data_IF_266612232456
#
_entry.id   IF_266612232456
#
_cell.length_a   1.000
_cell.length_b   1.000
_cell.length_c   1.000
_cell.angle_alpha   90.00
_cell.angle_beta   90.00
_cell.angle_gamma   90.00
#
_symmetry.space_group_name_H-M   'P 1'
#
loop_
_entity.id
_entity.type
_entity.pdbx_description
1 polymer ?
#
# COMPACT_ATOMS: atom_id res chain seq x y z
N UNK A 1 -14.03 -13.47 -5.01
CA UNK A 1 -12.86 -13.73 -4.38
C UNK A 1 -12.19 -13.28 -5.93
N UNK A 2 -11.65 -11.63 -5.54
CA UNK A 2 -11.26 -11.22 -6.84
C UNK A 2 -9.72 -11.70 -7.27
N UNK A 3 -9.55 -12.36 -8.29
CA UNK A 3 -8.44 -13.23 -8.24
C UNK A 3 -7.30 -12.16 -8.63
N UNK A 4 -6.45 -12.05 -8.05
CA UNK A 4 -5.82 -10.54 -8.52
C UNK A 4 -4.64 -11.58 -9.73
N UNK A 5 -4.39 -10.66 -10.37
CA UNK A 5 -3.55 -11.15 -11.81
C UNK A 5 -1.71 -10.49 -12.19
N UNK A 6 -2.17 -8.94 -11.86
CA UNK A 6 -0.72 -8.42 -11.73
C UNK A 6 -0.89 -7.29 -10.53
N UNK A 7 0.46 -7.04 -10.06
CA UNK A 7 0.81 -6.09 -9.28
C UNK A 7 1.72 -4.90 -9.90
N UNK A 8 1.08 -3.52 -9.76
CA UNK A 8 1.63 -2.57 -10.76
C UNK A 8 2.22 -1.28 -9.25
N UNK A 9 3.97 -1.63 -9.10
CA UNK A 9 4.59 -0.97 -8.20
C UNK A 9 4.02 0.81 -8.76
N UNK A 10 3.99 2.39 -8.08
CA UNK A 10 4.45 2.77 -8.74
C UNK A 10 5.88 3.44 -8.39
N UNK A 11 6.31 4.72 -8.88
CA UNK A 11 8.05 4.68 -8.84
C UNK A 11 8.23 5.40 -7.60
N UNK A 12 7.22 6.12 -6.55
CA UNK A 12 7.15 6.59 -5.59
C UNK A 12 7.30 5.19 -4.05
N UNK A 13 6.60 4.03 -4.16
CA UNK A 13 6.27 2.82 -3.54
C UNK A 13 8.01 2.22 -4.33
N UNK A 14 7.86 1.77 -5.23
CA UNK A 14 9.48 1.21 -5.95
C UNK A 14 10.92 2.19 -5.17
N UNK A 15 10.67 3.24 -5.09
CA UNK A 15 11.89 4.55 -4.41
C UNK A 15 12.01 4.15 -2.65
N UNK A 16 10.61 3.75 -2.16
CA UNK A 16 10.70 3.83 -0.86
C UNK A 16 11.23 2.04 -0.37
N UNK A 17 10.59 1.39 -1.30
CA UNK A 17 10.98 -0.13 -1.05
C UNK A 17 12.42 -0.38 -0.97
N UNK A 18 13.12 0.46 -2.08
CA UNK A 18 14.97 0.09 -2.49
C UNK A 18 15.32 0.90 -1.06
N UNK A 19 15.19 1.79 -0.18
CA UNK A 19 15.48 2.39 0.95
C UNK A 19 15.34 1.54 2.41
N UNK A 20 14.42 0.21 2.14
CA UNK A 20 14.30 -0.35 3.18
C UNK A 20 15.28 -1.18 3.77
N UNK A 21 15.46 -1.49 4.71
CA UNK A 21 16.03 -3.08 4.92
C UNK A 21 15.89 -4.26 5.06
N UNK A 22 16.22 -5.40 4.98
CA UNK A 22 15.63 -6.73 4.76
C UNK A 22 14.60 -7.27 5.42
N UNK A 23 14.64 -6.97 7.16
CA UNK A 23 13.67 -7.24 7.69
C UNK A 23 11.98 -6.27 7.40
N UNK A 24 12.48 -5.04 6.64
CA UNK A 24 10.85 -4.11 6.50
C UNK A 24 10.45 -4.54 5.31
N UNK A 25 11.60 -4.99 4.50
CA UNK A 25 10.79 -6.00 3.26
C UNK A 25 9.60 -6.92 3.42
N UNK A 26 10.32 -7.90 4.31
CA UNK A 26 9.60 -8.87 4.91
C UNK A 26 8.43 -8.39 5.39
N UNK A 27 8.16 -7.73 5.83
CA UNK A 27 7.15 -7.22 6.70
C UNK A 27 6.20 -6.48 5.56
N UNK A 28 6.46 -5.58 4.83
CA UNK A 28 6.02 -5.37 3.62
C UNK A 28 5.38 -6.06 2.37
N UNK A 29 6.24 -7.13 2.70
CA UNK A 29 5.97 -8.07 1.54
C UNK A 29 4.50 -9.18 2.18
N UNK A 30 4.60 -9.34 3.54
CA UNK A 30 3.72 -9.55 4.12
C UNK A 30 2.54 -8.82 4.12
N UNK A 31 2.43 -7.57 4.08
CA UNK A 31 1.26 -6.98 4.22
C UNK A 31 0.43 -6.84 2.29
N UNK A 32 1.23 -6.99 1.38
CA UNK A 32 0.56 -6.81 -0.07
C UNK A 32 0.26 -8.29 0.41
N UNK A 33 1.03 -9.40 0.60
CA UNK A 33 0.04 -10.95 0.88
C UNK A 33 -1.24 -10.87 1.30
N UNK A 34 -1.70 -10.07 2.34
CA UNK A 34 -2.54 -9.75 3.01
C UNK A 34 -3.14 -9.11 2.08
N UNK A 35 -3.31 -8.21 1.57
CA UNK A 35 -3.81 -7.57 0.67
C UNK A 35 -4.37 -8.60 -0.79
N UNK A 36 -3.68 -9.37 -0.96
CA UNK A 36 -4.19 -10.54 -2.38
C UNK A 36 -4.69 -11.53 -1.33
N UNK A 37 -5.08 -11.92 -0.75
CA UNK A 37 -5.78 -13.02 0.31
C UNK A 37 -7.12 -12.22 0.25
N UNK A 38 -7.03 -10.72 0.84
CA UNK A 38 -8.44 -10.13 1.41
C UNK A 38 -8.41 -8.72 0.72
N UNK A 39 -8.58 -8.01 -0.86
CA UNK A 39 -8.34 -6.82 -1.40
C UNK A 39 -9.36 -6.01 -0.85
N UNK A 40 -10.32 -6.07 -0.20
CA UNK A 40 -10.88 -5.61 0.65
C UNK A 40 -10.59 -5.23 2.69
N UNK A 41 -9.18 -5.59 2.59
CA UNK A 41 -8.74 -5.54 4.16
C UNK A 41 -8.41 -3.77 4.84
N UNK A 42 -8.54 -2.79 3.37
CA UNK A 42 -7.89 -1.56 3.85
C UNK A 42 -9.19 -0.83 4.15
N UNK A 43 -8.85 0.25 4.90
CA UNK A 43 -10.08 1.37 4.99
C UNK A 43 -10.16 2.37 3.88
N UNK A 44 -11.22 1.92 3.24
CA UNK A 44 -11.79 2.79 2.05
C UNK A 44 -11.61 4.60 1.93
N UNK A 45 -11.10 5.13 1.37
CA UNK A 45 -10.59 6.49 1.36
C UNK A 45 -12.45 7.21 0.67
N UNK A 46 -12.37 8.34 1.18
CA UNK A 46 -13.49 9.27 0.45
C UNK A 46 -13.42 10.61 0.11
N UNK A 47 -13.87 11.26 -0.79
CA UNK A 47 -13.18 12.32 -1.58
C UNK A 47 -12.48 12.22 -2.69
N UNK A 48 -11.49 13.16 -2.50
CA UNK A 48 -10.37 13.37 -3.43
C UNK A 48 -9.61 12.09 -3.36
N UNK A 49 -9.68 11.08 -2.49
CA UNK A 49 -9.05 9.96 -2.67
C UNK A 49 -9.78 8.56 -2.47
N UNK A 50 -11.13 8.92 -3.50
CA UNK A 50 -11.83 8.12 -3.76
C UNK A 50 -11.76 6.97 -4.72
N UNK A 51 -11.65 5.40 -4.13
CA UNK A 51 -11.20 4.26 -4.71
C UNK A 51 -9.68 4.06 -4.42
N UNK A 52 -8.89 4.96 -3.45
CA UNK A 52 -7.86 4.36 -2.52
C UNK A 52 -8.12 3.56 -0.71
N UNK A 53 -7.57 2.76 -0.80
CA UNK A 53 -7.78 1.44 0.27
C UNK A 53 -6.41 1.80 0.81
N UNK A 54 -6.20 1.63 2.46
CA UNK A 54 -5.46 2.04 3.16
C UNK A 54 -5.28 1.02 4.17
N UNK A 55 -4.28 0.13 4.04
CA UNK A 55 -4.21 -0.68 4.43
C UNK A 55 -2.89 -0.75 6.09
N UNK A 56 -2.94 -0.77 7.39
CA UNK A 56 -2.23 -0.78 8.46
C UNK A 56 -1.34 -1.92 8.92
N UNK A 57 -0.14 -1.79 8.83
CA UNK A 57 0.36 -2.74 9.59
C UNK A 57 2.12 -2.56 10.43
N UNK A 58 2.32 -3.73 11.65
CA UNK A 58 3.43 -2.91 12.01
C UNK A 58 4.95 -3.82 11.34
N UNK A 59 5.95 -2.34 11.57
CA UNK A 59 7.53 -2.95 11.05
C UNK A 59 8.54 -2.29 11.96
N UNK A 60 8.77 -2.91 12.42
CA UNK A 60 10.54 -2.62 13.38
C UNK A 60 9.38 -1.08 14.81
N UNK A 61 8.36 -2.02 15.39
CA UNK A 61 7.82 -1.35 16.35
C UNK A 61 6.76 0.17 15.86
N UNK A 62 6.91 0.06 14.83
CA UNK A 62 6.04 1.72 13.66
C UNK A 62 4.96 1.00 13.10
N UNK A 63 3.99 1.54 13.27
CA UNK A 63 3.30 1.15 12.48
C UNK A 63 3.05 2.41 10.64
N UNK A 64 2.63 1.11 10.05
CA UNK A 64 3.17 1.96 8.50
C UNK A 64 1.56 1.40 7.68
N UNK A 65 1.15 2.81 6.85
CA UNK A 65 0.50 2.75 6.18
C UNK A 65 0.67 2.16 4.47
N UNK A 66 0.04 1.78 4.13
CA UNK A 66 0.23 1.05 2.66
C UNK A 66 -1.35 2.01 1.94
N UNK A 67 -1.42 2.52 0.98
CA UNK A 67 -2.15 2.83 -0.08
C UNK A 67 -2.07 2.12 -1.18
N UNK A 68 -3.26 1.56 -1.58
CA UNK A 68 -3.53 0.68 -2.64
C UNK A 68 -4.83 0.70 -3.48
N UNK A 69 -5.30 0.40 -4.58
CA UNK A 69 -6.04 0.55 -4.97
C UNK A 69 -6.24 -0.65 -6.08
N UNK A 70 -7.54 -1.21 -6.09
CA UNK A 70 -8.21 -2.95 -6.90
C UNK A 70 -8.70 -2.17 -8.00
N UNK A 71 -8.59 -2.08 -9.53
CA UNK A 71 -8.87 -2.40 -10.67
C UNK A 71 -9.00 -3.44 -11.51
N UNK A 72 -9.93 -4.03 -12.04
CA UNK A 72 -10.25 -5.68 -12.07
C UNK A 72 -10.01 -5.88 -11.49
N UNK A 73 -8.35 -6.37 -12.18
CA UNK A 73 -7.54 -7.54 -11.73
C UNK A 73 -6.36 -7.13 -11.13
N UNK A 74 -6.03 -5.95 -10.72
CA UNK A 74 -4.70 -5.58 -11.21
C UNK A 74 -4.84 -4.43 -9.71
N UNK A 75 -3.72 -5.24 -8.70
CA UNK A 75 -3.00 -4.63 -7.51
C UNK A 75 -2.19 -3.23 -7.80
N UNK A 76 -2.85 -2.03 -7.59
CA UNK A 76 -2.08 -0.79 -7.89
C UNK A 76 -1.16 -0.27 -6.08
N UNK A 77 0.27 -0.11 -5.97
CA UNK A 77 0.82 -0.22 -4.88
C UNK A 77 1.32 1.65 -4.77
N UNK A 78 0.70 2.39 -4.44
CA UNK A 78 0.87 3.69 -4.09
C UNK A 78 2.08 4.26 -3.53
N UNK A 79 2.18 4.32 -2.38
CA UNK A 79 2.86 4.51 -1.43
C UNK A 79 3.03 3.90 0.01
N UNK A 80 3.66 3.75 0.70
CA UNK A 80 3.75 3.56 2.01
C UNK A 80 4.60 4.61 2.96
N UNK A 81 4.35 4.68 4.60
CA UNK A 81 5.36 5.29 5.29
C UNK A 81 4.16 5.58 6.78
N UNK A 82 5.12 6.30 7.47
CA UNK A 82 4.64 6.89 8.72
C UNK A 82 3.04 7.52 8.47
N UNK A 83 2.04 8.16 9.48
CA UNK A 83 1.49 9.45 9.14
C UNK A 83 1.45 10.28 8.17
N UNK A 84 2.69 11.17 8.66
CA UNK A 84 3.44 12.34 8.04
C UNK A 84 3.55 11.75 6.79
N UNK A 85 4.65 11.40 6.74
CA UNK A 85 4.83 11.09 5.03
C UNK A 85 3.93 10.45 4.04
N UNK A 86 3.72 9.57 4.58
CA UNK A 86 2.27 8.85 3.97
C UNK A 86 1.16 9.82 3.23
N UNK A 87 0.70 10.81 3.76
CA UNK A 87 -0.40 11.72 3.16
C UNK A 87 0.14 12.87 1.98
N UNK A 88 1.95 13.06 2.57
CA UNK A 88 2.22 14.02 1.37
C UNK A 88 2.98 12.90 0.35
N UNK A 89 2.69 12.20 0.32
CA UNK A 89 2.97 11.25 -0.84
C UNK A 89 1.84 11.14 -1.55
N UNK A 90 0.59 10.30 -0.62
CA UNK A 90 -0.74 10.21 -1.07
C UNK A 90 -1.15 11.79 -1.81
N UNK A 91 -1.31 12.76 -1.68
CA UNK A 91 -1.82 13.81 -2.58
C UNK A 91 -1.03 13.90 -3.92
N UNK A 92 -0.20 12.98 -4.40
CA UNK A 92 0.13 13.07 -5.58
C UNK A 92 -1.12 11.60 -6.69
N UNK A 93 -1.48 11.54 -6.21
CA UNK A 93 -2.35 10.27 -6.42
C UNK A 93 -3.92 10.62 -6.44
N UNK A 94 -4.40 11.93 -5.79
CA UNK A 94 -5.50 12.96 -5.32
C UNK A 94 -5.63 13.60 -6.64
#
# INVERSE_FOLDING_TARGET
MTDIKEIIQSPVFTKQKKKLHKQQIKNLDKAVKCILSTPTIGDRKVGDLQGIQVYKFRSNNQQILLAYEVIDFTLFLYTFGSHENFYRNLKKYS
#
